data_IF_097943627357
#
_entry.id   IF_097943627357
#
_cell.length_a   1.000
_cell.length_b   1.000
_cell.length_c   1.000
_cell.angle_alpha   90.00
_cell.angle_beta   90.00
_cell.angle_gamma   90.00
#
_symmetry.space_group_name_H-M   'P 1'
#
loop_
_entity.id
_entity.type
_entity.pdbx_description
1 polymer ?
#
# COMPACT_ATOMS: atom_id res chain seq x y z
N UNK A 1 8.87 3.19 15.99
CA UNK A 1 7.75 4.62 15.38
C UNK A 1 6.44 4.46 16.45
N UNK A 2 5.73 4.91 16.70
CA UNK A 2 5.00 4.89 17.71
C UNK A 2 3.53 5.58 16.30
N UNK A 3 2.56 4.88 17.19
CA UNK A 3 1.24 5.36 15.69
C UNK A 3 1.09 6.83 15.87
N UNK A 4 1.46 7.45 17.06
CA UNK A 4 1.20 9.03 16.78
C UNK A 4 2.01 9.43 15.80
N UNK A 5 3.54 8.92 15.67
CA UNK A 5 4.04 9.42 14.56
C UNK A 5 4.01 9.14 13.56
N UNK A 6 3.42 7.71 13.03
CA UNK A 6 2.91 7.44 11.69
C UNK A 6 1.88 8.43 11.15
N UNK A 7 1.35 8.92 12.17
CA UNK A 7 0.06 9.84 11.53
C UNK A 7 0.23 10.91 11.50
N UNK A 8 1.49 11.80 12.27
CA UNK A 8 1.92 12.82 11.90
C UNK A 8 2.64 12.65 10.86
N UNK A 9 3.76 11.84 10.67
CA UNK A 9 4.46 11.80 9.04
C UNK A 9 3.70 11.80 7.74
N UNK A 10 2.62 10.88 8.21
CA UNK A 10 1.33 10.51 7.09
C UNK A 10 0.73 12.00 7.00
N UNK A 11 0.39 12.98 7.89
CA UNK A 11 -0.24 13.91 7.48
C UNK A 11 0.69 15.14 7.00
N UNK A 12 1.82 15.13 7.36
CA UNK A 12 2.94 16.39 7.09
C UNK A 12 4.04 16.18 6.45
N UNK A 13 3.84 15.29 6.10
CA UNK A 13 5.12 14.83 4.33
C UNK A 13 3.97 14.73 3.42
N UNK A 14 4.56 15.27 1.89
CA UNK A 14 4.16 14.54 1.01
C UNK A 14 4.45 13.20 0.33
N UNK A 15 3.16 12.38 0.07
CA UNK A 15 4.51 10.96 -0.62
C UNK A 15 3.46 10.67 -1.76
N UNK A 16 4.74 10.07 -2.96
CA UNK A 16 4.00 9.75 -4.13
C UNK A 16 3.37 7.86 -4.25
N UNK A 17 3.92 7.34 -3.46
CA UNK A 17 3.17 6.19 -2.72
C UNK A 17 3.64 5.84 -1.56
N UNK A 18 2.19 5.86 -0.82
CA UNK A 18 2.37 4.76 0.56
C UNK A 18 2.14 3.09 0.44
N UNK A 19 2.78 2.89 1.27
CA UNK A 19 3.10 1.21 1.04
C UNK A 19 2.78 0.63 2.57
N UNK A 20 1.82 0.51 2.89
CA UNK A 20 1.52 -0.21 4.42
C UNK A 20 0.44 -1.35 4.48
N UNK A 21 0.44 -1.79 5.79
CA UNK A 21 -1.06 -2.33 5.92
C UNK A 21 -2.58 -1.58 5.85
N UNK A 22 -3.24 -2.36 5.89
CA UNK A 22 -4.73 -2.37 5.66
C UNK A 22 -5.39 -1.01 6.74
N UNK A 23 -4.70 -1.27 7.99
CA UNK A 23 -4.70 -0.29 9.02
C UNK A 23 -4.58 1.10 8.95
N UNK A 24 -3.11 0.73 8.20
CA UNK A 24 -2.46 2.42 7.84
C UNK A 24 -2.88 2.97 6.66
N UNK A 25 -3.53 1.94 5.72
CA UNK A 25 -3.74 2.88 4.29
C UNK A 25 -5.11 3.50 5.15
N UNK A 26 -6.11 3.20 5.68
CA UNK A 26 -7.12 3.72 6.15
C UNK A 26 -6.89 5.33 7.06
N UNK A 27 -5.62 5.78 7.56
CA UNK A 27 -5.50 6.55 8.08
C UNK A 27 -5.16 8.15 6.77
N UNK A 28 -5.58 9.08 7.50
CA UNK A 28 -5.47 10.50 6.57
C UNK A 28 -4.22 10.38 6.02
N UNK A 29 -3.67 10.52 4.43
CA UNK A 29 -2.26 10.76 4.05
C UNK A 29 -2.10 11.45 2.83
N UNK A 30 -1.12 12.11 3.07
CA UNK A 30 -0.60 13.52 1.93
C UNK A 30 -0.44 12.26 0.43
N UNK A 31 -0.52 11.26 0.48
CA UNK A 31 -0.06 10.38 -0.25
C UNK A 31 -1.10 10.12 -1.54
N UNK A 32 -0.48 10.26 -3.07
CA UNK A 32 -0.73 10.28 -4.17
C UNK A 32 -1.48 9.23 -4.77
N UNK A 33 -0.62 7.82 -4.63
CA UNK A 33 -1.19 6.43 -4.53
C UNK A 33 -0.77 5.65 -3.06
N UNK A 34 -1.75 4.80 -3.15
CA UNK A 34 -1.99 4.10 -1.70
C UNK A 34 -1.81 2.34 -2.19
N UNK A 35 -0.87 1.59 -1.54
CA UNK A 35 -0.55 0.18 -1.81
C UNK A 35 -0.65 -0.40 -0.84
N UNK A 36 -1.16 -1.81 -0.63
CA UNK A 36 -1.32 -2.94 0.73
C UNK A 36 -0.59 -3.93 0.37
N UNK A 37 0.81 -3.77 1.32
CA UNK A 37 1.88 -5.18 1.38
C UNK A 37 1.77 -5.95 2.32
N UNK A 38 1.16 -5.56 3.82
CA UNK A 38 1.37 -6.21 4.45
C UNK A 38 -0.49 -6.42 5.26
N UNK A 39 -0.63 -7.64 6.03
CA UNK A 39 -1.94 -7.23 6.76
C UNK A 39 -1.65 -6.36 7.95
N UNK A 40 -2.99 -6.18 8.67
CA UNK A 40 -4.03 -6.41 8.20
C UNK A 40 -4.86 -6.15 6.58
N UNK A 41 -5.50 -7.17 5.89
CA UNK A 41 -5.99 -6.93 4.82
C UNK A 41 -7.86 -5.87 4.75
N UNK A 42 -7.66 -4.53 4.04
CA UNK A 42 -8.59 -3.75 4.19
C UNK A 42 -9.93 -4.57 3.50
N UNK A 43 -9.80 -5.53 2.73
CA UNK A 43 -10.93 -6.55 2.21
C UNK A 43 -10.60 -7.71 3.05
N UNK A 44 -12.03 -8.38 4.11
CA UNK A 44 -11.82 -9.52 5.22
C UNK A 44 -11.84 -10.35 4.07
N UNK A 45 -11.78 -10.87 2.86
CA UNK A 45 -11.28 -11.75 2.18
C UNK A 45 -9.66 -11.88 1.74
N UNK A 46 -9.43 -12.86 2.73
CA UNK A 46 -8.16 -13.15 2.52
C UNK A 46 -7.70 -12.77 1.46
N UNK A 47 -6.79 -12.09 0.87
CA UNK A 47 -6.71 -11.52 -0.64
C UNK A 47 -4.99 -13.12 -1.32
N UNK A 48 -4.61 -13.23 0.07
CA UNK A 48 -4.18 -14.81 -0.26
C UNK A 48 -3.16 -15.20 1.19
N UNK A 49 -3.40 -16.15 1.33
CA UNK A 49 -3.23 -17.11 2.49
C UNK A 49 -1.45 -17.11 2.86
N UNK A 50 -0.69 -16.66 1.75
CA UNK A 50 0.78 -16.69 1.77
C UNK A 50 1.59 -14.91 1.50
N UNK A 51 2.73 -14.90 1.54
CA UNK A 51 3.12 -12.88 1.32
C UNK A 51 3.16 -13.42 -0.23
N UNK A 52 2.20 -12.78 -0.66
CA UNK A 52 2.66 -12.82 -2.30
C UNK A 52 3.64 -12.26 -2.71
N UNK A 53 4.59 -11.54 -2.44
CA UNK A 53 5.69 -10.42 -2.72
C UNK A 53 6.96 -11.30 -2.47
N UNK A 54 7.10 -12.85 -2.04
CA UNK A 54 8.24 -12.80 -1.86
C UNK A 54 8.96 -13.51 -3.30
N UNK A 55 10.00 -14.04 -3.32
CA UNK A 55 10.83 -14.61 -4.60
C UNK A 55 10.68 -13.65 -6.44
N UNK A 56 11.21 -14.01 -7.04
CA UNK A 56 10.99 -13.41 -8.42
C UNK A 56 9.52 -13.72 -8.95
N UNK A 57 8.80 -14.44 -8.52
CA UNK A 57 7.42 -14.24 -8.95
C UNK A 57 6.85 -13.19 -7.75
N UNK A 58 7.57 -13.73 -6.63
CA UNK A 58 6.37 -12.48 -5.79
C UNK A 58 6.87 -10.79 -6.09
N UNK A 59 8.45 -10.93 -6.58
CA UNK A 59 8.56 -9.57 -7.35
C UNK A 59 8.19 -9.30 -8.43
N UNK A 60 8.00 -9.76 -9.28
CA UNK A 60 6.94 -9.28 -10.56
C UNK A 60 5.36 -9.42 -10.31
N UNK A 61 4.83 -10.13 -9.66
CA UNK A 61 3.79 -9.59 -9.25
C UNK A 61 3.43 -8.13 -8.33
N UNK A 62 4.49 -7.40 -7.63
CA UNK A 62 4.25 -6.40 -7.07
C UNK A 62 4.94 -5.23 -8.07
N UNK A 63 5.59 -5.21 -8.99
CA UNK A 63 5.38 -4.78 -10.19
C UNK A 63 4.32 -4.62 -11.29
N UNK A 64 3.64 -6.00 -11.20
CA UNK A 64 2.84 -5.14 -12.41
C UNK A 64 1.57 -4.83 -11.43
N UNK A 65 1.51 -5.45 -10.40
CA UNK A 65 0.33 -4.45 -9.15
C UNK A 65 0.68 -2.81 -9.16
N UNK A 66 2.11 -2.64 -9.27
CA UNK A 66 2.33 -0.79 -8.86
C UNK A 66 2.21 -0.29 -10.08
N UNK A 67 2.53 -1.24 -11.44
CA UNK A 67 2.13 -0.72 -13.13
C UNK A 67 0.51 -0.23 -13.06
N UNK A 68 -0.29 -1.62 -12.50
CA UNK A 68 -1.54 -1.45 -13.04
C UNK A 68 -2.09 0.04 -11.80
N UNK A 69 -1.49 0.06 -10.50
CA UNK A 69 -2.10 1.12 -9.88
C UNK A 69 -1.87 2.38 -10.06
N UNK A 70 -0.70 2.89 -11.21
CA UNK A 70 0.08 3.99 -11.87
C UNK A 70 -0.95 4.13 -12.98
N UNK A 71 -1.21 3.33 -13.74
CA UNK A 71 -2.02 2.90 -15.07
C UNK A 71 -3.67 3.74 -14.29
N UNK A 72 -4.14 3.42 -13.73
CA UNK A 72 -5.51 3.67 -13.05
C UNK A 72 -5.64 4.92 -12.53
N UNK A 73 -4.61 5.70 -11.85
CA UNK A 73 -4.70 7.08 -11.50
C UNK A 73 -4.35 7.93 -12.52
N UNK A 74 -3.89 7.61 -13.55
CA UNK A 74 -3.95 9.17 -14.96
C UNK A 74 -4.72 8.44 -15.67
N UNK A 75 -5.52 7.25 -16.19
CA UNK A 75 -6.08 7.27 -17.47
C UNK A 75 -7.51 6.65 -16.99
N UNK A 76 -8.09 7.12 -16.16
CA UNK A 76 -9.23 7.44 -15.35
C UNK A 76 -9.53 8.88 -15.28
#
# INVERSE_FOLDING_TARGET
MSEQEIEKCLNEEEFYLLLADGSTLLLPSKSRLKFQISNPNLDKHNIYPYAPFVGLNGTLYLIQNLYELHKKAYLD
#
